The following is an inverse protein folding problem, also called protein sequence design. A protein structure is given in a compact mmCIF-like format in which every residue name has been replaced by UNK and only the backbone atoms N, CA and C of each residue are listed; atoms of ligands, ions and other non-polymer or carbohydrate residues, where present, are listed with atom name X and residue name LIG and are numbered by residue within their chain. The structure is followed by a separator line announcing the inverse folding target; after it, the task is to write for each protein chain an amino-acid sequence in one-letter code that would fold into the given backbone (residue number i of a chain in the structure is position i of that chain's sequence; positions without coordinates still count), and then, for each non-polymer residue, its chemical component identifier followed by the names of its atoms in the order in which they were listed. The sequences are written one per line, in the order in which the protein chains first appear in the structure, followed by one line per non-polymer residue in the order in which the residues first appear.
data_IF_974203914067
#
_entry.id   IF_974203914067
#
_cell.length_a   1.000
_cell.length_b   1.000
_cell.length_c   1.000
_cell.angle_alpha   90.00
_cell.angle_beta   90.00
_cell.angle_gamma   90.00
#
_symmetry.space_group_name_H-M   'P 1'
#
loop_
_entity.id
_entity.type
_entity.pdbx_description
1 polymer ?
#
# COMPACT_ATOMS: atom_id res chain seq x y z
N UNK A 1 81.65 -34.59 -0.26
CA UNK A 1 82.89 -33.56 -0.87
C UNK A 1 82.36 -33.84 -2.56
N UNK A 2 82.75 -32.10 -2.75
CA UNK A 2 82.87 -31.63 -4.07
C UNK A 2 81.55 -31.19 -4.54
N UNK A 3 81.84 -29.96 -5.05
CA UNK A 3 80.90 -29.05 -5.92
C UNK A 3 81.55 -29.48 -7.12
N UNK A 4 81.43 -28.91 -8.17
CA UNK A 4 81.44 -28.34 -9.68
C UNK A 4 80.52 -27.62 -10.42
N UNK A 5 80.89 -26.57 -11.26
CA UNK A 5 80.17 -26.01 -11.99
C UNK A 5 80.03 -26.12 -13.46
N UNK A 6 78.60 -25.75 -13.58
CA UNK A 6 78.70 -25.03 -15.83
C UNK A 6 78.85 -25.45 -16.57
N UNK A 7 78.40 -26.21 -17.96
CA UNK A 7 78.54 -26.19 -18.99
C UNK A 7 77.13 -25.70 -19.96
N UNK A 8 76.96 -24.53 -20.22
CA UNK A 8 76.01 -23.81 -20.83
C UNK A 8 75.89 -24.44 -22.42
N UNK A 9 75.04 -24.72 -23.23
CA UNK A 9 74.69 -24.92 -24.20
C UNK A 9 73.04 -24.18 -24.54
N UNK A 10 73.85 -23.06 -25.27
CA UNK A 10 72.61 -22.01 -26.36
C UNK A 10 71.94 -23.12 -27.51
N UNK A 11 70.56 -23.19 -27.18
CA UNK A 11 69.34 -23.43 -28.12
C UNK A 11 68.71 -22.20 -28.63
N UNK A 12 68.92 -21.02 -29.81
CA UNK A 12 68.50 -20.68 -30.28
C UNK A 12 67.25 -20.83 -30.81
N UNK A 13 65.78 -20.86 -29.95
CA UNK A 13 64.03 -20.27 -30.20
C UNK A 13 64.22 -19.71 -31.17
N UNK A 14 63.45 -19.61 -31.92
CA UNK A 14 63.01 -18.92 -33.29
C UNK A 14 61.30 -18.54 -32.93
N UNK A 15 61.27 -17.95 -31.65
CA UNK A 15 59.56 -17.50 -31.33
C UNK A 15 58.99 -16.51 -32.43
N UNK A 16 58.21 -16.91 -33.27
CA UNK A 16 57.29 -16.47 -34.05
C UNK A 16 56.22 -15.18 -33.39
N UNK A 17 56.80 -14.20 -33.36
CA UNK A 17 55.49 -13.55 -32.57
C UNK A 17 53.80 -13.23 -33.52
N UNK A 18 53.35 -14.17 -33.29
CA UNK A 18 51.98 -14.23 -34.10
C UNK A 18 51.26 -13.46 -32.49
N UNK A 19 51.05 -12.14 -33.07
CA UNK A 19 49.92 -10.78 -31.64
C UNK A 19 48.66 -11.58 -31.96
N UNK A 20 47.98 -12.56 -31.04
CA UNK A 20 46.76 -12.70 -30.55
C UNK A 20 46.20 -11.23 -31.49
N UNK A 21 45.15 -11.74 -31.69
CA UNK A 21 44.01 -10.67 -31.92
C UNK A 21 42.94 -10.54 -31.03
N UNK A 22 42.74 -9.69 -30.25
CA UNK A 22 41.70 -9.59 -29.59
C UNK A 22 40.61 -10.59 -29.33
N UNK A 23 39.94 -11.43 -28.66
CA UNK A 23 38.84 -11.95 -28.80
C UNK A 23 37.56 -10.99 -28.46
N UNK A 24 36.97 -11.42 -29.87
CA UNK A 24 35.55 -10.44 -29.49
C UNK A 24 34.83 -11.17 -27.97
N UNK A 25 34.76 -9.93 -27.08
CA UNK A 25 33.82 -10.27 -26.27
C UNK A 25 32.25 -10.22 -26.94
N UNK A 26 31.71 -11.37 -26.05
CA UNK A 26 30.41 -11.42 -26.01
C UNK A 26 29.49 -10.48 -25.20
N UNK A 27 29.09 -9.04 -25.83
CA UNK A 27 28.45 -8.54 -25.32
C UNK A 27 27.09 -8.91 -24.56
N UNK A 28 27.01 -9.11 -23.39
CA UNK A 28 25.89 -9.36 -22.65
C UNK A 28 24.43 -8.44 -23.27
N UNK A 29 23.64 -8.67 -23.66
CA UNK A 29 22.52 -7.74 -23.98
C UNK A 29 22.14 -7.13 -22.41
N UNK A 30 22.74 -6.07 -22.01
CA UNK A 30 22.25 -5.34 -20.78
C UNK A 30 20.70 -5.29 -21.61
N UNK A 31 20.07 -5.70 -20.33
CA UNK A 31 18.38 -5.48 -20.26
C UNK A 31 18.37 -4.18 -19.95
N UNK A 32 18.24 -3.27 -20.80
CA UNK A 32 17.52 -1.74 -21.16
C UNK A 32 16.83 -1.91 -19.69
N UNK A 33 16.67 -1.70 -18.36
CA UNK A 33 15.47 -1.65 -17.73
C UNK A 33 14.91 -0.10 -17.91
N UNK A 34 13.47 -1.14 -18.98
CA UNK A 34 13.01 0.56 -19.20
C UNK A 34 12.56 1.53 -18.23
N UNK A 35 13.60 2.95 -18.74
CA UNK A 35 13.17 4.15 -17.54
C UNK A 35 12.13 4.88 -17.57
N UNK A 36 11.27 4.52 -18.77
CA UNK A 36 10.00 5.49 -18.61
C UNK A 36 9.20 5.03 -16.88
N UNK A 37 9.04 6.69 -16.40
CA UNK A 37 8.61 6.51 -14.91
C UNK A 37 7.12 5.47 -15.22
N UNK A 38 6.47 5.47 -14.44
CA UNK A 38 5.18 4.16 -13.90
C UNK A 38 4.53 5.15 -14.59
N UNK A 39 3.53 4.95 -16.04
CA UNK A 39 2.34 6.26 -15.98
C UNK A 39 1.26 6.43 -15.28
N UNK A 40 1.53 7.26 -13.98
CA UNK A 40 0.31 7.86 -13.68
C UNK A 40 -0.30 8.67 -14.07
N UNK A 41 -1.89 8.67 -14.32
CA UNK A 41 -3.07 9.24 -14.74
C UNK A 41 -3.16 10.85 -13.49
N UNK A 42 -3.08 11.34 -14.02
CA UNK A 42 -3.15 12.62 -12.54
C UNK A 42 -4.82 12.86 -12.49
N UNK A 43 -5.26 13.04 -11.29
CA UNK A 43 -6.53 12.64 -10.40
C UNK A 43 -7.79 13.92 -11.38
N UNK A 44 -8.46 13.82 -12.06
CA UNK A 44 -9.43 14.80 -12.45
C UNK A 44 -10.44 14.93 -11.15
N UNK A 45 -10.58 14.96 -9.99
CA UNK A 45 -11.25 14.92 -9.13
C UNK A 45 -11.99 16.18 -8.68
N UNK A 46 -13.11 16.28 -7.97
CA UNK A 46 -13.78 16.78 -7.19
C UNK A 46 -14.16 16.81 -6.27
N UNK A 47 -14.20 18.07 -5.29
CA UNK A 47 -14.98 17.66 -3.72
C UNK A 47 -15.94 18.08 -3.87
N UNK A 48 -17.27 18.39 -3.45
CA UNK A 48 -18.47 18.60 -2.86
C UNK A 48 -18.39 19.85 -1.53
N UNK A 49 -17.75 19.67 -0.82
CA UNK A 49 -17.07 20.41 0.41
C UNK A 49 -15.26 20.49 0.56
N UNK A 50 -15.03 21.02 -0.70
CA UNK A 50 -13.40 21.25 -0.03
C UNK A 50 -13.22 22.09 1.03
N UNK A 51 -12.16 21.88 1.89
CA UNK A 51 -11.06 21.93 2.99
C UNK A 51 -10.63 23.01 2.09
N UNK A 52 -10.28 24.18 2.75
CA UNK A 52 -9.02 25.43 2.13
C UNK A 52 -7.86 24.88 2.77
N UNK A 53 -7.43 24.45 2.20
CA UNK A 53 -6.03 24.32 2.59
C UNK A 53 -5.12 25.35 2.58
N UNK A 54 -4.48 26.25 3.32
CA UNK A 54 -3.41 26.73 4.08
C UNK A 54 -2.16 26.10 3.83
N UNK A 55 -1.79 25.22 3.94
CA UNK A 55 -0.83 24.03 3.66
C UNK A 55 -0.28 23.23 2.48
N UNK A 56 0.48 22.03 2.88
CA UNK A 56 0.62 21.35 1.51
C UNK A 56 -0.64 20.88 0.86
N UNK A 57 -1.32 21.22 -0.50
CA UNK A 57 -2.59 20.44 -0.70
C UNK A 57 -2.35 18.99 -1.24
N UNK A 58 -3.70 18.42 -0.72
CA UNK A 58 -3.47 16.89 -1.69
C UNK A 58 -2.70 16.79 -2.79
N UNK A 59 -3.55 17.51 -3.59
CA UNK A 59 -3.24 17.43 -5.08
C UNK A 59 -1.65 17.35 -5.29
N UNK A 60 -0.92 18.10 -4.30
CA UNK A 60 0.66 17.86 -4.61
C UNK A 60 1.05 16.25 -4.54
N UNK A 61 0.36 15.41 -3.73
CA UNK A 61 0.47 14.07 -4.16
C UNK A 61 0.09 13.69 -5.45
N UNK A 62 0.93 12.86 -6.38
CA UNK A 62 0.54 12.02 -7.74
C UNK A 62 -0.41 10.96 -8.05
N UNK A 63 -0.10 10.55 -6.76
CA UNK A 63 -0.83 9.09 -6.94
C UNK A 63 -2.41 8.65 -5.93
N UNK A 64 -3.33 9.01 -6.82
CA UNK A 64 -4.62 9.13 -5.73
C UNK A 64 -5.64 7.76 -6.07
N UNK A 65 -6.32 7.60 -5.29
CA UNK A 65 -7.50 6.38 -5.30
C UNK A 65 -8.76 6.35 -4.34
N UNK A 66 -9.32 5.59 -4.19
CA UNK A 66 -10.53 5.23 -3.44
C UNK A 66 -10.77 4.31 -2.42
N UNK A 67 -11.57 4.81 -1.17
CA UNK A 67 -12.15 3.85 -0.62
C UNK A 67 -13.54 3.62 -0.36
N UNK A 68 -13.82 2.19 -0.54
CA UNK A 68 -15.29 2.24 -1.06
C UNK A 68 -15.80 0.94 -0.19
N UNK A 69 -17.33 1.20 0.15
CA UNK A 69 -18.18 0.07 0.58
C UNK A 69 -19.56 -0.57 -0.09
N UNK A 70 -20.20 -1.58 0.56
CA UNK A 70 -21.60 -1.37 0.34
C UNK A 70 -22.28 0.47 0.31
N UNK A 71 -22.06 1.36 0.65
CA UNK A 71 -22.77 2.43 0.44
C UNK A 71 -22.24 3.41 -0.83
N UNK A 72 -21.26 2.90 -1.38
CA UNK A 72 -20.98 3.46 -3.18
C UNK A 72 -21.76 2.41 -3.88
N UNK A 73 -22.85 3.25 -4.34
CA UNK A 73 -23.51 2.15 -5.67
C UNK A 73 -22.34 1.72 -6.73
N UNK A 74 -23.04 0.76 -7.40
CA UNK A 74 -22.19 0.09 -8.66
C UNK A 74 -20.95 1.39 -8.94
N UNK A 75 -19.96 0.91 -9.76
CA UNK A 75 -18.63 2.14 -9.86
C UNK A 75 -18.71 1.94 -11.37
N UNK A 76 -18.25 2.30 -12.39
CA UNK A 76 -17.70 2.18 -13.34
C UNK A 76 -16.40 2.68 -13.24
N UNK A 77 -15.70 1.58 -13.33
CA UNK A 77 -14.39 1.62 -12.46
C UNK A 77 -13.17 1.75 -13.67
N UNK A 78 -14.04 1.83 -14.75
CA UNK A 78 -13.24 2.09 -16.55
C UNK A 78 -13.09 3.84 -16.56
N UNK A 79 -14.32 4.23 -16.09
CA UNK A 79 -14.49 5.70 -16.03
C UNK A 79 -13.64 6.04 -14.90
N UNK A 80 -13.51 5.08 -13.67
CA UNK A 80 -12.70 5.67 -12.56
C UNK A 80 -11.25 5.64 -13.27
N UNK A 81 -10.53 4.38 -13.55
CA UNK A 81 -9.68 4.58 -13.71
C UNK A 81 -8.98 5.67 -14.80
N UNK A 82 -9.84 5.89 -16.09
CA UNK A 82 -9.46 6.85 -16.58
C UNK A 82 -9.32 8.28 -16.33
N UNK A 83 -10.03 8.40 -14.96
CA UNK A 83 -9.56 10.27 -14.42
C UNK A 83 -8.94 10.02 -13.48
N UNK A 84 -7.18 8.82 -13.34
CA UNK A 84 -6.42 8.79 -12.70
C UNK A 84 -6.83 7.95 -11.28
N UNK A 85 -7.79 7.04 -10.75
CA UNK A 85 -7.90 6.70 -9.55
C UNK A 85 -7.30 5.30 -10.11
N UNK A 86 -6.14 5.39 -9.13
CA UNK A 86 -4.59 4.57 -8.80
C UNK A 86 -4.58 3.48 -8.06
N UNK A 87 -5.57 3.66 -7.59
CA UNK A 87 -5.92 2.43 -6.29
C UNK A 87 -7.54 2.04 -5.75
N UNK A 88 -7.40 1.57 -4.98
CA UNK A 88 -8.70 0.99 -4.14
C UNK A 88 -8.85 0.34 -2.85
N UNK A 89 -8.76 0.91 -1.78
CA UNK A 89 -9.28 -0.39 -0.69
C UNK A 89 -10.69 -0.52 -0.51
N UNK A 90 -11.27 -1.57 -0.97
CA UNK A 90 -12.51 -2.27 -0.23
C UNK A 90 -13.06 -2.76 0.59
N UNK A 91 -13.90 -2.40 1.34
CA UNK A 91 -14.68 -3.08 3.12
C UNK A 91 -14.73 -4.33 2.40
N UNK A 92 -14.54 -5.21 2.77
CA UNK A 92 -14.65 -6.33 3.11
C UNK A 92 -15.74 -7.16 4.11
N UNK A 93 -14.82 -6.99 5.33
CA UNK A 93 -15.85 -7.37 6.37
C UNK A 93 -16.05 -6.57 7.47
N UNK A 94 -16.40 -6.52 8.71
CA UNK A 94 -16.81 -6.07 10.14
C UNK A 94 -16.99 -6.67 10.95
N UNK A 95 -16.67 -6.51 12.18
CA UNK A 95 -16.52 -7.38 13.23
C UNK A 95 -16.09 -8.70 13.19
N UNK A 96 -16.85 -9.93 13.61
CA UNK A 96 -16.66 -10.84 13.37
C UNK A 96 -17.52 -11.99 12.43
N UNK A 97 -18.91 -11.35 12.20
CA UNK A 97 -20.09 -12.30 11.70
C UNK A 97 -20.35 -10.74 10.90
N UNK A 98 -19.89 -9.79 10.38
CA UNK A 98 -20.23 -8.81 8.75
C UNK A 98 -19.36 -9.28 8.12
N UNK A 99 -20.25 -9.43 6.57
CA UNK A 99 -19.60 -9.61 5.43
C UNK A 99 -19.96 -8.28 4.72
N UNK A 100 -19.26 -7.67 3.71
CA UNK A 100 -19.81 -6.11 2.84
C UNK A 100 -20.49 -7.00 1.44
N UNK A 101 -21.74 -6.77 1.44
CA UNK A 101 -22.23 -7.37 0.43
C UNK A 101 -21.38 -6.70 -1.06
N UNK A 102 -21.53 -5.42 -1.11
CA UNK A 102 -20.65 -5.38 -2.31
C UNK A 102 -19.06 -5.38 -2.39
N UNK A 103 -18.20 -6.55 -1.49
CA UNK A 103 -16.65 -6.24 -1.49
C UNK A 103 -16.81 -7.29 -2.97
N UNK A 104 -17.43 -8.06 -3.49
CA UNK A 104 -17.05 -8.92 -4.42
C UNK A 104 -17.00 -7.97 -5.90
N UNK A 105 -18.40 -7.17 -5.77
CA UNK A 105 -18.72 -6.13 -7.40
C UNK A 105 -17.09 -5.43 -7.70
N UNK A 106 -17.00 -4.28 -6.45
CA UNK A 106 -16.12 -3.60 -6.06
C UNK A 106 -14.82 -4.20 -6.64
N UNK A 107 -14.15 -5.24 -5.89
CA UNK A 107 -13.21 -5.81 -5.94
C UNK A 107 -13.57 -6.38 -7.65
N UNK A 108 -14.09 -7.39 -8.31
CA UNK A 108 -13.87 -7.61 -9.47
C UNK A 108 -13.78 -6.44 -10.29
N UNK A 109 -14.61 -5.36 -10.03
CA UNK A 109 -14.49 -4.18 -11.21
C UNK A 109 -13.47 -3.42 -10.99
N UNK A 110 -12.60 -2.76 -10.01
CA UNK A 110 -11.35 -2.65 -9.58
C UNK A 110 -10.32 -3.50 -10.59
N UNK A 111 -10.58 -4.69 -10.49
CA UNK A 111 -9.58 -5.38 -11.15
C UNK A 111 -9.64 -6.01 -12.82
N UNK A 112 -10.46 -5.46 -12.64
CA UNK A 112 -11.03 -5.78 -14.36
C UNK A 112 -10.90 -4.45 -14.87
N UNK A 113 -10.64 -3.18 -14.33
CA UNK A 113 -10.53 -1.81 -14.95
C UNK A 113 -8.82 -1.35 -14.96
N UNK A 114 -8.14 -2.83 -14.31
CA UNK A 114 -6.67 -2.96 -13.82
C UNK A 114 -6.37 -1.90 -12.24
N UNK A 115 -7.70 -1.52 -11.42
CA UNK A 115 -6.82 -0.54 -10.70
C UNK A 115 -6.46 -1.51 -9.41
N UNK A 116 -5.37 -1.34 -9.00
CA UNK A 116 -4.90 -2.28 -7.62
C UNK A 116 -5.83 -2.09 -6.59
N UNK A 117 -5.87 -3.49 -6.32
CA UNK A 117 -6.97 -3.09 -4.97
C UNK A 117 -6.11 -3.83 -3.61
N UNK A 118 -7.16 -3.96 -2.49
CA UNK A 118 -6.63 -4.00 -1.23
C UNK A 118 -8.25 -4.47 -0.13
N UNK A 119 -8.53 -5.30 0.25
CA UNK A 119 -9.23 -5.49 1.39
C UNK A 119 -9.24 -4.39 2.87
N UNK A 120 -10.34 -3.97 3.38
CA UNK A 120 -10.40 -3.60 4.59
C UNK A 120 -11.23 -3.88 5.61
N UNK A 121 -10.53 -4.14 7.07
CA UNK A 121 -11.75 -4.86 7.78
C UNK A 121 -11.95 -4.16 9.01
N UNK A 122 -13.30 -3.54 9.63
CA UNK A 122 -13.88 -2.65 10.30
C UNK A 122 -14.06 -2.98 11.62
N UNK A 123 -13.21 -2.73 12.88
CA UNK A 123 -12.28 -3.45 13.96
C UNK A 123 -13.71 -3.11 14.60
N UNK A 124 -14.18 -4.56 15.62
CA UNK A 124 -14.51 -4.06 16.85
C UNK A 124 -14.15 -4.75 18.08
N UNK A 125 -14.02 -3.66 19.35
CA UNK A 125 -13.74 -4.62 20.01
C UNK A 125 -14.46 -5.38 21.45
N UNK A 126 -15.89 -5.99 20.49
CA UNK A 126 -16.22 -6.25 21.04
C UNK A 126 -15.98 -7.90 20.56
N UNK A 127 -15.27 -7.65 20.10
CA UNK A 127 -15.17 -9.78 19.52
C UNK A 127 -13.05 -9.42 19.45
N UNK A 128 -12.53 -10.52 19.77
CA UNK A 128 -11.22 -10.44 19.88
C UNK A 128 -10.45 -10.85 18.50
N UNK A 129 -9.27 -10.22 18.30
CA UNK A 129 -9.19 -9.74 16.97
C UNK A 129 -8.59 -11.06 16.33
N UNK A 130 -8.48 -12.47 16.54
CA UNK A 130 -8.04 -13.43 16.34
C UNK A 130 -9.45 -14.40 15.70
N UNK A 131 -10.74 -13.81 16.62
CA UNK A 131 -12.33 -14.16 15.48
C UNK A 131 -12.13 -13.32 14.13
N UNK A 132 -12.23 -11.69 14.68
CA UNK A 132 -12.02 -10.60 13.69
C UNK A 132 -11.09 -11.16 12.19
N UNK A 133 -9.75 -11.78 12.62
CA UNK A 133 -8.93 -12.09 11.50
C UNK A 133 -9.28 -13.61 10.86
N UNK A 134 -9.63 -13.95 11.11
CA UNK A 134 -10.14 -15.88 10.52
C UNK A 134 -11.63 -15.11 10.00
N UNK A 135 -12.55 -14.30 10.31
CA UNK A 135 -13.60 -13.72 9.80
C UNK A 135 -13.19 -13.35 8.42
N UNK A 136 -11.99 -12.44 8.24
CA UNK A 136 -11.65 -12.02 7.44
C UNK A 136 -10.90 -12.64 6.03
N UNK A 137 -10.42 -13.14 6.74
CA UNK A 137 -9.69 -14.82 5.98
C UNK A 137 -10.57 -15.72 5.12
N UNK A 138 -11.59 -15.64 5.74
CA UNK A 138 -13.09 -16.93 5.38
C UNK A 138 -13.42 -15.75 3.97
N UNK A 139 -13.37 -14.33 4.02
CA UNK A 139 -14.21 -13.53 3.11
C UNK A 139 -13.15 -12.94 2.23
N UNK A 140 -11.96 -12.83 2.55
CA UNK A 140 -10.57 -12.50 1.34
C UNK A 140 -9.94 -13.08 0.68
N UNK A 141 -10.10 -13.58 -0.49
CA UNK A 141 -9.04 -14.48 -1.44
C UNK A 141 -7.90 -13.49 -1.50
N UNK A 142 -7.13 -14.57 -1.41
CA UNK A 142 -5.20 -14.31 -1.82
C UNK A 142 -5.76 -13.45 -2.74
N UNK A 143 -4.48 -13.04 -3.57
CA UNK A 143 -4.20 -11.89 -5.01
C UNK A 143 -4.68 -10.33 -4.95
N UNK A 144 -4.68 -9.96 -3.56
CA UNK A 144 -4.96 -8.42 -3.89
C UNK A 144 -3.58 -7.78 -4.15
N UNK A 145 -3.64 -6.76 -4.57
CA UNK A 145 -2.25 -6.08 -5.56
C UNK A 145 -1.84 -5.22 -4.42
N UNK A 146 -2.73 -4.81 -3.17
CA UNK A 146 -1.94 -3.98 -2.01
C UNK A 146 -1.76 -4.96 -0.99
N UNK A 147 -1.47 -4.31 0.09
CA UNK A 147 -1.76 -5.43 1.59
C UNK A 147 -2.93 -4.82 2.19
N UNK A 148 -3.40 -5.56 2.91
CA UNK A 148 -4.89 -5.47 3.51
C UNK A 148 -4.84 -4.47 4.67
N UNK A 149 -5.96 -3.59 4.96
CA UNK A 149 -6.28 -2.63 5.73
C UNK A 149 -6.58 -3.11 7.34
N UNK A 150 -6.36 -2.89 8.14
CA UNK A 150 -6.48 -2.93 9.78
C UNK A 150 -7.21 -1.54 10.08
N UNK A 151 -8.87 -1.28 9.79
CA UNK A 151 -9.27 -0.35 10.02
C UNK A 151 -9.99 0.12 11.51
N UNK A 152 -9.35 0.77 12.56
CA UNK A 152 -9.64 0.87 13.63
C UNK A 152 -9.63 2.59 13.86
N UNK A 153 -10.92 2.76 14.29
CA UNK A 153 -11.85 4.49 14.85
C UNK A 153 -12.28 3.62 16.38
N UNK A 154 -13.01 4.85 16.75
CA UNK A 154 -13.78 4.80 17.53
C UNK A 154 -15.50 4.40 16.62
N UNK A 155 -16.47 3.64 17.05
CA UNK A 155 -17.23 3.02 16.18
C UNK A 155 -18.72 3.65 17.00
N UNK A 156 -18.72 5.08 17.48
CA UNK A 156 -19.80 5.28 18.16
C UNK A 156 -21.22 5.40 17.94
N UNK A 157 -21.05 5.24 16.66
CA UNK A 157 -22.49 4.99 15.90
C UNK A 157 -23.32 3.60 15.66
N UNK A 158 -22.19 2.64 15.82
CA UNK A 158 -22.67 1.03 15.81
C UNK A 158 -23.47 0.49 17.01
N UNK A 159 -24.57 -0.01 16.42
CA UNK A 159 -25.84 0.19 17.81
C UNK A 159 -25.32 -1.54 17.93
N UNK A 160 -24.33 -1.81 17.86
CA UNK A 160 -23.79 -3.52 18.24
C UNK A 160 -21.94 -3.73 19.24
N UNK A 161 -21.31 -2.71 18.95
CA UNK A 161 -20.44 -2.32 19.26
C UNK A 161 -19.91 -0.82 19.48
N UNK A 162 -19.93 -0.46 20.78
CA UNK A 162 -19.12 0.96 21.09
C UNK A 162 -18.34 1.05 22.50
N UNK A 163 -17.44 -0.83 22.98
CA UNK A 163 -16.72 -0.17 23.62
C UNK A 163 -15.44 0.26 23.19
N UNK A 164 -14.66 1.33 24.39
CA UNK A 164 -13.49 1.85 23.66
C UNK A 164 -12.73 1.21 24.87
N UNK A 165 -11.51 0.46 24.69
CA UNK A 165 -10.77 -0.26 25.14
C UNK A 165 -9.77 0.67 26.09
N UNK A 166 -8.17 0.59 26.57
CA UNK A 166 -7.40 1.32 27.08
C UNK A 166 -6.38 1.27 25.40
N UNK A 167 -5.13 2.48 25.73
CA UNK A 167 -4.76 2.25 24.14
C UNK A 167 -3.56 1.13 24.12
N UNK A 168 -2.95 0.57 25.28
CA UNK A 168 -2.71 -0.73 25.27
C UNK A 168 -3.64 -2.37 25.23
N UNK A 169 -4.54 -2.32 25.32
CA UNK A 169 -5.55 -3.52 25.03
C UNK A 169 -5.33 -3.15 24.01
N UNK A 170 -5.77 -1.74 22.60
CA UNK A 170 -6.11 -1.59 21.81
C UNK A 170 -4.55 -1.88 20.89
N UNK A 171 -4.06 -1.78 20.90
CA UNK A 171 -2.43 -2.36 20.58
C UNK A 171 -2.49 -3.70 20.55
N UNK A 172 -2.52 -3.89 21.35
CA UNK A 172 -1.94 -5.50 21.65
C UNK A 172 -3.15 -6.45 20.70
N UNK A 173 -4.26 -5.77 20.42
CA UNK A 173 -5.34 -6.58 19.69
C UNK A 173 -4.78 -6.52 18.11
N UNK A 174 -4.25 -5.14 17.36
CA UNK A 174 -3.99 -4.64 16.29
C UNK A 174 -3.04 -5.48 16.02
N UNK A 175 -2.04 -5.91 16.57
CA UNK A 175 -0.64 -6.43 16.64
C UNK A 175 -1.14 -8.28 16.54
N UNK A 176 -2.13 -8.56 17.01
CA UNK A 176 -2.79 -9.52 16.96
C UNK A 176 -3.17 -10.00 15.72
N UNK A 177 -4.07 -8.88 15.53
CA UNK A 177 -5.10 -8.96 14.37
C UNK A 177 -3.78 -9.00 12.54
N UNK A 178 -2.60 -8.07 12.67
CA UNK A 178 -2.27 -8.28 11.94
C UNK A 178 -0.77 -9.11 11.35
N UNK A 179 -0.13 -9.31 12.43
CA UNK A 179 0.10 -10.88 12.50
C UNK A 179 -0.47 -12.19 12.04
N UNK A 180 -1.99 -12.33 12.49
CA UNK A 180 -2.16 -13.53 11.97
C UNK A 180 -2.40 -13.05 10.33
N UNK A 181 -3.01 -11.92 9.63
CA UNK A 181 -2.95 -11.28 8.31
C UNK A 181 -2.07 -11.15 7.20
N UNK A 182 -0.49 -11.08 8.43
CA UNK A 182 0.68 -10.94 7.71
C UNK A 182 1.23 -12.66 7.24
N UNK A 183 0.63 -13.92 8.43
CA UNK A 183 1.16 -14.86 7.95
C UNK A 183 0.37 -15.49 6.95
N UNK A 184 -1.30 -14.92 6.53
CA UNK A 184 -1.65 -15.28 5.71
C UNK A 184 -1.82 -15.01 4.61
N UNK A 185 -1.64 -13.66 4.27
CA UNK A 185 -1.35 -12.97 2.77
C UNK A 185 0.18 -12.83 2.25
N UNK A 186 1.45 -12.91 3.19
CA UNK A 186 2.60 -12.56 3.47
C UNK A 186 2.94 -11.37 3.33
N UNK A 187 2.22 -10.38 3.56
CA UNK A 187 2.30 -8.81 3.54
C UNK A 187 1.61 -8.49 4.74
N UNK A 188 2.43 -7.71 5.52
CA UNK A 188 1.44 -6.86 6.65
C UNK A 188 0.62 -5.82 6.10
N UNK A 189 -0.32 -6.08 6.80
CA UNK A 189 -1.69 -4.49 6.83
C UNK A 189 -0.69 -3.77 7.09
N UNK A 190 -1.58 -2.74 6.52
CA UNK A 190 -1.33 -1.10 7.24
C UNK A 190 -3.05 -0.60 8.27
N UNK A 191 -2.47 -0.08 9.06
CA UNK A 191 -3.64 0.80 9.68
C UNK A 191 -3.98 1.91 9.02
N UNK A 192 -5.44 1.38 9.13
CA UNK A 192 -6.04 3.23 9.09
C UNK A 192 -6.82 3.49 10.83
N UNK A 193 -6.82 4.93 10.42
CA UNK A 193 -7.30 5.13 12.20
C UNK A 193 -7.57 7.00 11.55
N UNK A 194 -7.94 7.51 12.92
CA UNK A 194 -9.03 8.58 12.93
C UNK A 194 -8.22 9.51 14.04
N UNK A 195 -7.89 11.27 13.81
CA UNK A 195 -7.55 11.59 14.99
C UNK A 195 -7.42 11.36 16.30
N UNK A 196 -8.90 11.40 17.06
CA UNK A 196 -9.13 11.05 18.12
C UNK A 196 -8.84 9.38 18.35
N UNK A 197 -8.94 8.43 17.71
CA UNK A 197 -8.66 7.54 17.80
C UNK A 197 -6.76 7.13 18.12
N UNK A 198 -6.25 7.85 16.88
CA UNK A 198 -4.85 7.82 17.13
C UNK A 198 -4.22 8.82 18.48
N UNK A 199 -4.80 9.71 19.16
CA UNK A 199 -4.43 10.54 20.43
C UNK A 199 -5.00 9.52 21.02
N UNK A 200 -5.89 9.04 21.64
CA UNK A 200 -6.54 8.86 22.64
C UNK A 200 -5.61 7.02 23.11
N UNK A 201 -5.68 6.65 21.88
CA UNK A 201 -5.08 4.89 21.88
C UNK A 201 -3.17 4.91 22.10
N UNK A 202 -3.27 6.30 21.57
CA UNK A 202 -1.72 6.39 21.43
C UNK A 202 -0.93 4.67 19.92
N UNK A 203 -1.91 4.57 19.45
CA UNK A 203 -1.72 3.07 18.32
C UNK A 203 -0.29 3.35 17.31
N UNK A 204 0.15 4.60 17.31
CA UNK A 204 1.28 5.06 16.40
C UNK A 204 2.40 4.25 17.18
N UNK A 205 2.08 3.90 18.24
CA UNK A 205 3.63 2.77 18.98
C UNK A 205 3.51 1.69 17.92
N UNK A 206 2.41 1.25 17.33
CA UNK A 206 2.59 -0.47 16.89
C UNK A 206 3.45 -0.52 16.00
N UNK A 207 4.87 -1.47 16.52
CA UNK A 207 5.99 -1.41 15.52
C UNK A 207 5.59 -1.86 14.02
N UNK A 208 6.57 -1.65 13.60
CA UNK A 208 6.73 -1.95 11.64
C UNK A 208 5.35 -1.72 10.73
N UNK A 209 4.13 -0.89 11.53
CA UNK A 209 2.85 -0.68 11.16
C UNK A 209 3.06 0.64 10.22
N UNK A 210 2.78 0.93 8.69
CA UNK A 210 2.85 2.08 7.92
C UNK A 210 0.78 2.31 8.25
N UNK A 211 1.08 3.72 8.14
CA UNK A 211 -0.19 4.14 8.56
C UNK A 211 -1.22 4.82 7.44
N UNK A 212 -2.35 4.49 7.27
CA UNK A 212 -3.30 5.48 6.76
C UNK A 212 -4.19 6.41 7.44
N UNK A 213 -3.67 7.52 7.21
CA UNK A 213 -4.71 8.69 8.37
C UNK A 213 -5.48 8.95 7.84
N UNK A 214 -6.78 9.39 8.42
CA UNK A 214 -7.75 10.26 8.31
C UNK A 214 -7.86 11.69 8.65
N UNK A 215 -7.37 12.65 7.56
CA UNK A 215 -7.72 13.79 7.85
C UNK A 215 -7.82 15.21 6.78
N UNK A 216 -9.64 15.86 7.25
CA UNK A 216 -10.10 16.45 5.80
C UNK A 216 -9.95 17.69 6.44
N UNK A 217 -9.21 18.26 7.34
CA UNK A 217 -9.12 19.61 7.89
C UNK A 217 -8.00 19.62 8.07
N UNK A 218 -6.73 19.09 7.79
CA UNK A 218 -5.56 19.45 8.49
C UNK A 218 -4.26 18.60 7.28
N UNK A 219 -3.10 19.00 7.25
CA UNK A 219 -2.44 17.85 6.37
C UNK A 219 -1.80 17.34 7.66
N UNK A 220 -1.62 15.62 7.32
CA UNK A 220 -1.52 14.71 8.26
C UNK A 220 -0.05 14.90 9.32
N UNK A 221 0.77 15.78 8.68
CA UNK A 221 2.27 16.07 9.16
C UNK A 221 1.74 16.44 10.44
N UNK A 222 1.39 17.69 10.61
CA UNK A 222 0.79 18.55 11.73
C UNK A 222 -0.34 17.80 12.75
N UNK A 223 -1.60 17.15 12.14
CA UNK A 223 -2.74 16.56 12.63
C UNK A 223 -2.04 15.31 13.39
N UNK A 224 -0.94 14.39 12.67
CA UNK A 224 -0.33 13.58 13.39
C UNK A 224 0.99 13.85 13.28
N UNK A 225 1.66 14.60 14.61
CA UNK A 225 3.15 15.02 14.86
C UNK A 225 3.74 13.51 14.80
N UNK A 226 4.70 13.34 13.76
CA UNK A 226 5.40 12.41 14.01
C UNK A 226 5.07 10.41 13.35
N UNK A 227 3.89 10.77 12.94
CA UNK A 227 3.26 9.55 12.30
C UNK A 227 4.21 8.90 10.98
N UNK A 228 4.28 7.58 11.02
CA UNK A 228 4.99 7.48 9.72
C UNK A 228 4.03 7.02 9.17
N UNK A 229 3.20 7.61 7.66
CA UNK A 229 2.05 7.29 6.98
C UNK A 229 2.39 7.13 5.41
N UNK A 230 1.51 6.13 5.17
CA UNK A 230 1.42 5.97 4.18
C UNK A 230 0.30 6.60 2.39
N UNK A 231 -0.65 6.78 3.33
CA UNK A 231 -1.95 6.93 2.88
C UNK A 231 -2.48 8.46 3.83
N UNK A 232 -3.27 9.16 2.97
CA UNK A 232 -3.83 9.90 3.40
C UNK A 232 -5.49 9.97 2.98
N UNK A 233 -6.78 9.82 3.67
CA UNK A 233 -7.42 10.22 2.95
C UNK A 233 -8.11 11.41 3.62
N UNK A 234 -8.09 12.44 2.71
CA UNK A 234 -8.40 13.83 2.67
C UNK A 234 -9.52 14.56 2.78
N UNK A 235 -10.46 13.37 1.93
CA UNK A 235 -11.92 14.01 1.65
C UNK A 235 -13.31 13.05 1.83
N UNK A 236 -14.51 12.86 2.66
CA UNK A 236 -15.10 11.93 2.38
C UNK A 236 -16.36 12.04 1.24
N UNK A 237 -16.36 13.85 0.72
CA UNK A 237 -17.05 14.60 -0.03
C UNK A 237 -16.89 14.55 -1.00
N UNK A 238 -15.27 14.01 -1.61
CA UNK A 238 -15.36 13.58 -3.31
C UNK A 238 -16.10 13.22 -4.36
N UNK A 239 -15.79 14.01 -5.62
CA UNK A 239 -16.80 13.12 -6.88
C UNK A 239 -15.66 13.00 -7.57
N UNK A 240 -15.62 11.71 -8.31
CA UNK A 240 -15.09 11.26 -8.73
C UNK A 240 -15.41 10.72 -10.51
N UNK A 241 -15.16 10.67 -11.51
CA UNK A 241 -16.05 10.41 -12.69
C UNK A 241 -16.03 9.08 -12.83
N UNK A 242 -17.39 8.36 -12.79
CA UNK A 242 -17.44 6.98 -13.17
C UNK A 242 -18.18 6.88 -11.75
N UNK A 243 -17.90 7.28 -10.66
CA UNK A 243 -18.43 7.13 -9.08
C UNK A 243 -20.17 7.81 -9.05
N UNK A 244 -20.83 7.20 -8.53
CA UNK A 244 -22.33 8.25 -8.52
C UNK A 244 -22.29 9.02 -7.33
N UNK A 245 -22.63 9.87 -6.60
CA UNK A 245 -22.37 10.64 -5.37
C UNK A 245 -21.09 11.05 -4.65
N UNK A 246 -21.07 10.74 -3.55
CA UNK A 246 -20.27 11.44 -2.37
C UNK A 246 -18.98 10.04 -2.15
N UNK A 247 -17.49 10.35 -2.42
CA UNK A 247 -16.89 8.96 -2.35
C UNK A 247 -15.47 9.68 -1.18
N UNK A 248 -15.02 8.52 -0.41
CA UNK A 248 -13.50 9.45 -0.06
C UNK A 248 -12.46 9.03 -0.64
N UNK A 249 -11.60 10.02 -0.95
CA UNK A 249 -10.74 9.81 -1.28
C UNK A 249 -9.12 9.83 -0.72
N UNK A 250 -8.20 9.26 -1.43
CA UNK A 250 -6.55 9.08 -0.75
C UNK A 250 -6.04 9.75 -1.87
N UNK A 251 -4.82 9.83 -1.32
CA UNK A 251 -3.63 9.77 -1.70
C UNK A 251 -2.49 9.18 -0.98
N UNK A 252 -1.36 8.40 -1.42
CA UNK A 252 -0.11 7.83 -1.42
C UNK A 252 1.31 8.98 -1.10
N UNK A 253 1.65 8.63 -0.07
CA UNK A 253 2.85 9.72 0.55
C UNK A 253 4.10 9.25 -0.33
N UNK A 254 4.50 9.56 -1.84
CA UNK A 254 5.23 9.17 -2.52
C UNK A 254 5.32 9.87 -3.76
N UNK A 255 6.20 9.75 -4.73
CA UNK A 255 6.45 10.01 -6.23
C UNK A 255 5.48 8.73 -6.86
N UNK A 256 5.03 8.80 -8.19
CA UNK A 256 5.05 7.77 -8.98
C UNK A 256 5.84 6.42 -8.79
N UNK A 257 7.33 6.64 -8.73
CA UNK A 257 8.25 5.44 -8.57
C UNK A 257 7.75 4.49 -7.51
N UNK A 258 8.18 5.54 -6.22
CA UNK A 258 8.08 5.07 -4.78
C UNK A 258 6.46 4.21 -4.64
N UNK A 259 5.35 4.72 -5.56
CA UNK A 259 4.31 3.85 -5.29
C UNK A 259 4.60 2.84 -6.34
N UNK A 260 5.21 2.88 -7.34
CA UNK A 260 5.11 1.27 -7.96
C UNK A 260 6.24 0.42 -7.32
N UNK A 261 7.19 0.99 -6.49
CA UNK A 261 7.57 -0.07 -5.53
C UNK A 261 7.25 -0.47 -4.51
N UNK A 262 6.58 0.52 -3.46
CA UNK A 262 5.62 -0.54 -2.32
C UNK A 262 4.92 -0.85 -2.77
N UNK A 263 4.18 -0.97 -3.79
CA UNK A 263 3.25 -1.85 -4.36
C UNK A 263 3.49 -3.14 -4.82
N UNK A 264 4.45 -2.98 -5.48
CA UNK A 264 5.65 -4.56 -5.57
C UNK A 264 6.30 -5.29 -4.71
N UNK A 265 5.85 -4.45 -3.30
CA UNK A 265 6.57 -5.20 -1.68
C UNK A 265 7.70 -4.50 -1.31
N UNK A 266 8.48 -3.72 -2.32
CA UNK A 266 9.73 -3.47 -1.93
C UNK A 266 9.78 -2.31 -1.13
#
# INVERSE_FOLDING_TARGET
MRQALLLALAALVIVSCGRRGPQPQAVEPQAFADTTPPSIIYPAFGDADPHPWEDRHPGHYPVHGLDVSRWQPPIDWRTARASGVSFAFIKATEGGDFADPKFDEHRRGAQAAGVPWGAYHYYYFCRPAHEQARWFIQNVPKGADLPHVLDMEWTPHSKTCRIRPDGRTVRAEAQKFLDILERHYGRRPIVYTTVDFYGDTDIGRLPKTEFWLRSVAGHPRNVYPRAIWRFWQYTGTGLVPGVQGKVDINTFNGTPEAWAHWKAGG
#
